data_IF_998016352953
#
_entry.id   IF_998016352953
#
_cell.length_a   1.000
_cell.length_b   1.000
_cell.length_c   1.000
_cell.angle_alpha   90.00
_cell.angle_beta   90.00
_cell.angle_gamma   90.00
#
_symmetry.space_group_name_H-M   'P 1'
#
loop_
_entity.id
_entity.type
_entity.pdbx_description
1 polymer ?
#
# COMPACT_ATOMS: atom_id res chain seq x y z
N UNK A 1 -47.68 43.86 -31.14
CA UNK A 1 -46.33 43.45 -30.75
C UNK A 1 -45.85 43.00 -29.62
N UNK A 2 -46.01 41.15 -29.46
CA UNK A 2 -45.45 40.98 -27.88
C UNK A 2 -43.45 40.18 -28.63
N UNK A 3 -42.97 40.48 -27.98
CA UNK A 3 -41.49 40.69 -27.49
C UNK A 3 -41.23 39.26 -26.66
N UNK A 4 -41.38 38.05 -27.02
CA UNK A 4 -40.82 36.85 -26.89
C UNK A 4 -39.07 36.89 -26.48
N UNK A 5 -39.23 37.14 -25.00
CA UNK A 5 -37.81 37.17 -24.12
C UNK A 5 -37.37 35.51 -24.14
N UNK A 6 -36.82 35.06 -25.33
CA UNK A 6 -36.29 33.43 -25.11
C UNK A 6 -35.14 33.78 -24.39
N UNK A 7 -35.41 32.96 -22.73
CA UNK A 7 -34.54 33.00 -22.00
C UNK A 7 -33.67 31.38 -22.45
N UNK A 8 -32.55 31.77 -22.49
CA UNK A 8 -31.56 31.25 -23.04
C UNK A 8 -30.59 30.61 -21.33
N UNK A 9 -31.28 29.76 -21.14
CA UNK A 9 -30.81 28.95 -19.75
C UNK A 9 -29.27 28.59 -20.35
N UNK A 10 -28.28 28.87 -19.40
CA UNK A 10 -26.81 27.93 -20.22
C UNK A 10 -26.95 26.58 -19.49
N UNK A 11 -27.28 25.94 -20.56
CA UNK A 11 -27.00 24.18 -20.16
C UNK A 11 -25.35 24.19 -19.94
N UNK A 12 -24.95 24.39 -18.40
CA UNK A 12 -23.43 23.50 -18.30
C UNK A 12 -23.64 21.98 -18.06
N UNK A 13 -23.17 21.94 -19.55
CA UNK A 13 -22.67 20.32 -19.39
C UNK A 13 -21.36 20.30 -18.73
N UNK A 14 -22.15 19.93 -17.24
CA UNK A 14 -21.38 19.03 -16.18
C UNK A 14 -20.42 17.43 -16.94
N UNK A 15 -19.34 17.98 -17.00
CA UNK A 15 -18.53 16.52 -18.04
C UNK A 15 -19.20 15.37 -16.86
N UNK A 16 -18.64 13.94 -17.40
CA UNK A 16 -18.73 13.20 -16.20
C UNK A 16 -17.06 13.40 -15.62
N UNK A 17 -16.32 13.86 -16.15
CA UNK A 17 -15.32 14.20 -15.67
C UNK A 17 -15.23 15.26 -14.24
N UNK A 18 -16.17 16.53 -14.57
CA UNK A 18 -16.40 16.96 -13.38
C UNK A 18 -17.32 16.10 -12.27
N UNK A 19 -18.28 14.97 -12.65
CA UNK A 19 -18.14 14.64 -11.32
C UNK A 19 -18.07 13.44 -10.97
N UNK A 20 -16.85 13.07 -11.60
CA UNK A 20 -15.67 11.78 -10.71
C UNK A 20 -14.98 12.88 -10.21
N UNK A 21 -15.05 14.11 -10.09
CA UNK A 21 -13.46 15.16 -9.41
C UNK A 21 -13.86 15.18 -7.94
N UNK A 22 -12.97 14.79 -7.03
CA UNK A 22 -13.37 15.51 -5.84
C UNK A 22 -14.30 16.58 -5.40
N UNK A 23 -14.91 16.64 -4.67
CA UNK A 23 -15.44 18.20 -4.06
C UNK A 23 -14.77 18.31 -2.49
N UNK A 24 -14.04 17.90 -1.77
CA UNK A 24 -13.49 18.19 -1.25
C UNK A 24 -12.08 19.02 -1.32
N UNK A 25 -11.40 20.46 -1.18
CA UNK A 25 -10.59 20.77 -1.19
C UNK A 25 -9.45 20.17 -1.38
N UNK A 26 -9.24 18.81 -0.16
CA UNK A 26 -8.18 18.27 0.26
C UNK A 26 -8.11 17.37 -0.62
N UNK A 27 -9.20 16.74 -1.23
CA UNK A 27 -9.37 15.60 -1.73
C UNK A 27 -8.73 15.89 -3.99
N UNK A 28 -8.71 17.10 -3.96
CA UNK A 28 -8.25 17.82 -5.13
C UNK A 28 -7.24 18.36 -5.47
N UNK A 29 -6.44 18.35 -3.78
CA UNK A 29 -5.01 18.54 -3.89
C UNK A 29 -4.59 17.42 -4.00
N UNK A 30 -5.06 15.90 -3.19
CA UNK A 30 -4.44 14.86 -3.38
C UNK A 30 -4.42 14.21 -4.79
N UNK A 31 -5.74 14.58 -5.47
CA UNK A 31 -5.65 14.20 -6.85
C UNK A 31 -4.81 14.46 -7.76
N UNK A 32 -4.67 16.44 -7.36
CA UNK A 32 -3.71 16.73 -8.55
C UNK A 32 -1.81 16.99 -8.32
N UNK A 33 -2.02 16.34 -7.20
CA UNK A 33 -0.47 15.89 -6.99
C UNK A 33 0.18 14.94 -7.27
N UNK A 34 -0.67 14.00 -8.25
CA UNK A 34 -0.41 12.33 -8.88
C UNK A 34 -0.22 11.40 -8.28
N UNK A 35 -0.91 11.36 -6.69
CA UNK A 35 -0.80 10.05 -5.90
C UNK A 35 -1.76 9.14 -6.43
N UNK A 36 -1.38 8.74 -7.44
CA UNK A 36 -1.92 7.34 -8.20
C UNK A 36 -1.90 6.58 -7.20
N UNK A 37 -2.63 5.20 -6.97
CA UNK A 37 -2.12 4.18 -7.00
C UNK A 37 -1.48 3.31 -7.92
N UNK A 38 -0.45 2.81 -7.13
CA UNK A 38 0.72 2.19 -8.71
C UNK A 38 -0.47 1.26 -8.94
N UNK A 39 -0.45 0.89 -10.29
CA UNK A 39 -1.09 -0.14 -11.28
C UNK A 39 -1.06 -2.07 -10.57
N UNK A 40 0.68 -2.08 -10.22
CA UNK A 40 1.26 -3.17 -9.75
C UNK A 40 0.86 -3.38 -8.14
N UNK A 41 0.97 -2.40 -7.85
CA UNK A 41 -0.18 -2.45 -6.32
C UNK A 41 -0.96 -2.73 -6.33
N UNK A 42 -2.11 -2.48 -7.02
CA UNK A 42 -3.51 -2.72 -7.05
C UNK A 42 -3.35 -4.56 -7.71
N UNK A 43 -2.83 -5.01 -8.68
CA UNK A 43 -2.42 -6.29 -8.96
C UNK A 43 -2.15 -7.09 -7.97
N UNK A 44 -1.04 -6.72 -7.05
CA UNK A 44 -0.71 -7.09 -6.19
C UNK A 44 -1.48 -7.49 -4.57
N UNK A 45 -2.16 -6.73 -4.64
CA UNK A 45 -3.51 -6.17 -3.44
C UNK A 45 -4.63 -7.37 -4.19
N UNK A 46 -5.04 -7.45 -5.30
CA UNK A 46 -6.08 -8.49 -5.97
C UNK A 46 -5.29 -9.80 -5.68
N UNK A 47 -3.90 -10.42 -5.91
CA UNK A 47 -3.48 -11.72 -6.52
C UNK A 47 -3.46 -11.90 -4.41
N UNK A 48 -3.21 -11.13 -3.84
CA UNK A 48 -3.33 -11.60 -2.08
C UNK A 48 -5.03 -11.43 -1.56
N UNK A 49 -5.51 -11.20 -2.03
CA UNK A 49 -7.13 -11.16 -1.34
C UNK A 49 -7.63 -12.75 -1.86
N UNK A 50 -7.66 -12.36 -3.35
CA UNK A 50 -7.78 -13.85 -3.94
C UNK A 50 -7.00 -15.21 -3.67
N UNK A 51 -6.26 -15.15 -2.24
CA UNK A 51 -5.35 -16.33 -1.70
C UNK A 51 -5.57 -16.32 -0.19
N UNK A 52 -5.89 -15.13 0.27
CA UNK A 52 -5.86 -15.30 1.90
C UNK A 52 -7.25 -15.22 2.67
N UNK A 53 -6.60 -15.64 3.91
CA UNK A 53 -7.50 -16.67 4.66
C UNK A 53 -7.34 -15.60 6.00
N UNK A 54 -9.00 -15.45 6.86
CA UNK A 54 -8.96 -15.36 7.92
C UNK A 54 -7.62 -15.66 8.90
N UNK A 55 -6.65 -14.58 9.52
CA UNK A 55 -5.55 -14.44 10.61
C UNK A 55 -4.46 -14.46 9.84
N UNK A 56 -4.71 -14.34 7.99
CA UNK A 56 -3.76 -13.95 7.55
C UNK A 56 -2.99 -12.69 7.92
N UNK A 57 -1.76 -12.07 7.86
CA UNK A 57 -1.20 -10.39 7.90
C UNK A 57 -0.08 -10.63 6.80
N UNK A 58 0.00 -9.45 6.25
CA UNK A 58 1.15 -8.73 4.92
C UNK A 58 1.56 -7.84 6.09
N UNK A 59 2.98 -7.65 5.57
CA UNK A 59 4.24 -7.04 5.36
C UNK A 59 4.57 -6.48 3.94
N UNK A 60 4.98 -5.21 4.42
CA UNK A 60 6.00 -4.60 3.13
C UNK A 60 7.21 -4.26 3.28
N UNK A 61 7.98 -4.57 2.18
CA UNK A 61 9.71 -4.01 2.24
C UNK A 61 9.74 -2.44 2.56
N UNK A 62 10.51 -1.43 2.51
CA UNK A 62 10.90 -0.26 1.81
C UNK A 62 10.65 0.40 3.16
N UNK A 63 10.00 0.32 4.17
CA UNK A 63 8.76 0.93 5.36
C UNK A 63 9.75 2.37 5.45
N UNK A 64 9.42 3.22 5.23
CA UNK A 64 9.89 4.62 5.76
C UNK A 64 9.44 4.69 7.68
N UNK A 65 10.48 5.11 8.40
CA UNK A 65 10.11 5.82 9.51
C UNK A 65 9.69 7.25 9.81
N UNK A 66 10.09 7.91 8.15
CA UNK A 66 9.67 9.51 8.28
C UNK A 66 8.07 9.24 7.45
N UNK A 67 7.71 10.77 7.79
CA UNK A 67 6.50 10.85 7.36
C UNK A 67 5.91 10.65 5.89
N UNK A 68 5.37 9.84 5.37
CA UNK A 68 4.88 9.78 4.28
C UNK A 68 3.26 9.80 4.20
N UNK A 69 3.06 10.78 3.03
CA UNK A 69 1.63 10.90 2.71
C UNK A 69 0.48 9.69 3.27
N UNK A 70 1.30 8.68 1.83
CA UNK A 70 0.60 7.42 1.18
C UNK A 70 1.73 6.24 1.35
N UNK A 71 1.34 5.24 2.42
CA UNK A 71 2.03 3.95 2.56
C UNK A 71 1.87 2.58 1.83
N UNK A 72 2.71 2.06 1.09
CA UNK A 72 2.11 1.05 0.49
C UNK A 72 1.37 -0.28 0.88
N UNK A 73 1.71 -0.20 2.41
CA UNK A 73 0.93 -1.09 3.41
C UNK A 73 -0.52 -0.97 3.74
N UNK A 74 -0.79 0.34 3.61
CA UNK A 74 -1.82 1.34 3.80
C UNK A 74 -3.05 0.94 2.65
N UNK A 75 -2.10 0.94 1.57
CA UNK A 75 -2.95 0.93 0.19
C UNK A 75 -3.38 -0.34 0.33
N UNK A 76 -2.73 -1.47 -0.25
CA UNK A 76 -2.26 -3.32 0.23
C UNK A 76 -4.04 -3.41 1.37
N UNK A 77 -3.70 -3.02 2.57
CA UNK A 77 -4.84 -3.28 3.40
C UNK A 77 -6.21 -3.06 3.17
N UNK A 78 -6.66 -1.47 2.36
CA UNK A 78 -7.75 -1.43 1.80
C UNK A 78 -8.03 -1.69 0.67
N UNK A 79 -7.29 -2.58 -0.25
CA UNK A 79 -7.52 -3.47 -1.49
C UNK A 79 -7.67 -4.76 -1.56
N UNK A 80 -6.81 -5.29 -0.21
CA UNK A 80 -6.93 -6.87 0.04
C UNK A 80 -7.89 -7.46 1.32
N UNK A 81 -7.63 -6.60 2.00
CA UNK A 81 -8.63 -6.78 3.09
C UNK A 81 -7.69 -7.73 4.06
N UNK A 82 -6.54 -7.64 3.52
CA UNK A 82 -5.73 -8.44 4.23
C UNK A 82 -4.80 -7.28 5.42
N UNK A 83 -5.20 -7.45 6.95
CA UNK A 83 -4.21 -6.57 7.96
C UNK A 83 -2.95 -7.13 7.59
N UNK A 84 -2.33 -6.21 7.88
CA UNK A 84 -0.69 -5.05 7.85
C UNK A 84 0.02 -5.62 9.43
N UNK A 85 1.36 -6.38 9.43
CA UNK A 85 2.24 -6.46 10.65
C UNK A 85 2.23 -5.11 11.00
N UNK A 86 2.64 -3.66 9.72
CA UNK A 86 3.16 -2.42 10.72
C UNK A 86 2.77 -1.84 9.11
N UNK A 87 2.01 -0.74 9.59
CA UNK A 87 1.50 0.39 8.54
C UNK A 87 1.77 1.79 9.13
N UNK A 88 1.99 2.51 8.51
CA UNK A 88 2.79 4.11 8.97
C UNK A 88 3.23 4.40 10.03
N UNK A 89 4.63 3.70 10.10
CA UNK A 89 5.26 3.69 11.18
C UNK A 89 5.75 5.11 11.70
N UNK A 90 6.03 5.78 10.54
CA UNK A 90 5.86 7.50 11.79
C UNK A 90 4.82 8.26 12.46
N UNK A 91 3.47 7.56 12.31
CA UNK A 91 2.34 7.73 12.99
C UNK A 91 2.65 7.24 14.60
N UNK A 92 3.03 5.67 14.19
CA UNK A 92 3.11 5.21 15.69
C UNK A 92 4.32 5.85 16.35
N UNK A 93 5.39 6.15 16.09
CA UNK A 93 6.39 6.61 16.77
C UNK A 93 6.53 7.60 16.70
N UNK A 94 5.88 8.62 16.31
CA UNK A 94 5.49 10.03 16.76
C UNK A 94 4.54 10.26 18.15
N UNK A 95 3.52 9.49 18.26
CA UNK A 95 2.68 9.32 19.38
C UNK A 95 3.49 9.39 20.77
N UNK A 96 4.43 8.56 20.72
CA UNK A 96 4.96 8.08 22.04
C UNK A 96 4.62 6.99 22.80
N UNK A 97 4.86 6.64 24.07
CA UNK A 97 4.69 5.36 24.71
C UNK A 97 5.17 3.90 24.06
N UNK A 98 4.40 3.28 24.80
CA UNK A 98 4.17 2.13 24.27
C UNK A 98 3.93 1.10 23.10
N UNK A 99 3.31 2.33 22.61
CA UNK A 99 2.75 1.80 20.66
C UNK A 99 3.93 2.54 19.88
N UNK A 100 4.84 3.17 20.26
CA UNK A 100 6.38 3.81 19.93
C UNK A 100 7.44 2.38 19.89
N UNK A 101 7.27 1.86 20.69
CA UNK A 101 8.16 0.49 21.19
C UNK A 101 7.74 -0.55 20.55
N UNK A 102 6.58 -0.91 20.06
CA UNK A 102 6.05 -1.95 19.23
C UNK A 102 5.84 -1.99 18.18
N UNK A 103 5.81 -0.34 17.24
CA UNK A 103 6.51 0.22 16.11
C UNK A 103 7.55 -0.06 15.63
N UNK A 104 8.52 0.18 17.12
CA UNK A 104 10.09 0.45 16.44
C UNK A 104 10.29 -1.24 16.50
N UNK A 105 9.58 -2.23 16.98
CA UNK A 105 10.22 -3.63 17.68
C UNK A 105 9.89 -4.32 16.23
N UNK A 106 8.40 -4.02 15.52
CA UNK A 106 7.64 -4.41 13.95
C UNK A 106 8.60 -3.79 13.16
N UNK A 107 8.95 -2.17 13.48
CA UNK A 107 10.26 -1.70 12.35
C UNK A 107 11.23 -2.47 11.87
N UNK A 108 12.01 -3.11 13.07
CA UNK A 108 13.49 -3.24 12.91
C UNK A 108 13.37 -5.08 12.43
N UNK A 109 12.52 -5.21 12.81
CA UNK A 109 12.21 -6.98 12.35
C UNK A 109 11.93 -6.91 11.15
N UNK A 110 11.59 -6.24 10.56
CA UNK A 110 11.04 -6.32 9.05
C UNK A 110 12.45 -5.53 8.11
N UNK A 111 13.04 -4.83 8.78
CA UNK A 111 14.14 -4.25 8.07
C UNK A 111 15.31 -5.45 8.32
N UNK A 112 15.04 -6.44 9.43
CA UNK A 112 16.09 -7.62 9.23
C UNK A 112 15.75 -8.61 8.88
N UNK A 113 14.36 -8.90 8.24
CA UNK A 113 14.11 -9.56 7.09
C UNK A 113 14.72 -9.63 5.87
N UNK A 114 14.36 -7.78 5.57
CA UNK A 114 15.29 -7.83 4.05
C UNK A 114 16.33 -7.51 4.09
N UNK A 115 17.19 -7.16 5.25
CA UNK A 115 18.98 -7.54 5.37
C UNK A 115 19.34 -8.76 4.79
N UNK A 116 18.48 -10.04 5.39
CA UNK A 116 18.91 -11.56 5.64
C UNK A 116 19.36 -11.75 4.49
N UNK A 117 20.32 -12.51 4.24
CA UNK A 117 21.46 -12.94 2.81
C UNK A 117 20.09 -14.20 2.67
N UNK A 118 19.76 -14.82 2.85
CA UNK A 118 18.89 -16.19 2.82
C UNK A 118 17.79 -16.40 2.74
N UNK A 119 17.08 -16.70 1.68
CA UNK A 119 15.46 -16.24 1.75
C UNK A 119 14.78 -17.59 2.28
N UNK A 120 15.32 -18.86 2.86
CA UNK A 120 14.47 -19.52 3.88
C UNK A 120 14.53 -19.45 5.06
N UNK A 121 15.85 -18.29 5.58
CA UNK A 121 15.67 -17.93 6.80
C UNK A 121 15.04 -16.50 7.00
N UNK A 122 14.84 -15.93 5.71
CA UNK A 122 13.95 -14.22 5.60
C UNK A 122 12.27 -14.97 6.02
N UNK A 123 11.67 -16.20 4.68
CA UNK A 123 10.51 -16.68 4.93
C UNK A 123 10.30 -17.48 6.16
N UNK A 124 10.85 -17.94 6.64
CA UNK A 124 11.21 -18.11 8.34
C UNK A 124 11.05 -17.24 9.48
N UNK A 125 11.42 -16.33 9.67
CA UNK A 125 11.31 -15.16 10.03
C UNK A 125 9.84 -14.32 10.45
N UNK A 126 9.71 -14.39 8.78
CA UNK A 126 8.37 -14.19 8.54
C UNK A 126 7.17 -14.46 9.18
N UNK A 127 7.15 -16.40 9.19
CA UNK A 127 6.43 -16.54 9.56
C UNK A 127 6.50 -16.90 11.46
N UNK A 128 7.62 -16.70 11.80
CA UNK A 128 7.49 -16.48 13.50
C UNK A 128 7.09 -15.22 13.51
N UNK A 129 6.99 -14.34 13.03
CA UNK A 129 6.25 -12.45 13.05
C UNK A 129 5.00 -12.87 12.72
N UNK A 130 4.13 -14.09 12.26
CA UNK A 130 2.94 -14.35 11.85
C UNK A 130 2.21 -13.91 10.95
N UNK A 131 3.71 -13.27 10.00
CA UNK A 131 3.63 -12.63 8.46
C UNK A 131 3.49 -13.89 7.28
N UNK A 132 2.48 -13.96 6.42
CA UNK A 132 1.96 -14.85 4.94
C UNK A 132 2.45 -14.40 4.24
N UNK A 133 2.13 -12.82 3.76
CA UNK A 133 2.22 -12.24 2.89
C UNK A 133 3.48 -11.07 2.71
N UNK A 134 4.51 -11.46 2.03
CA UNK A 134 5.98 -10.16 2.19
C UNK A 134 5.94 -9.53 0.64
N UNK A 135 5.66 -8.21 0.42
CA UNK A 135 5.48 -7.16 -0.60
C UNK A 135 6.46 -6.74 -0.46
N UNK A 136 7.69 -7.02 -1.40
CA UNK A 136 8.62 -6.09 -2.02
C UNK A 136 7.96 -5.20 -2.94
N UNK A 137 8.68 -4.06 -2.58
CA UNK A 137 8.29 -2.59 -3.38
C UNK A 137 9.58 -2.16 -3.96
N UNK A 138 9.29 -1.32 -4.93
CA UNK A 138 10.76 -0.38 -5.50
C UNK A 138 11.57 -0.24 -4.63
N UNK A 139 10.78 0.47 -3.50
CA UNK A 139 11.97 1.28 -2.44
C UNK A 139 12.48 0.26 -1.61
N UNK A 140 12.59 -1.03 -1.71
CA UNK A 140 13.25 -2.20 -0.67
C UNK A 140 13.51 -3.47 -1.26
N UNK A 141 14.18 -3.57 -2.09
CA UNK A 141 13.93 -5.07 -2.92
C UNK A 141 14.83 -5.84 -1.54
N UNK A 142 14.05 -7.20 -1.10
CA UNK A 142 14.76 -8.32 -0.18
C UNK A 142 16.05 -8.53 -0.87
N UNK A 143 17.15 -8.19 -0.28
CA UNK A 143 18.41 -9.02 -0.42
C UNK A 143 18.52 -10.45 -0.61
N UNK A 144 18.16 -11.18 -0.41
CA UNK A 144 17.49 -12.21 -0.56
C UNK A 144 17.27 -12.67 -1.98
N UNK A 145 16.41 -11.84 -2.42
CA UNK A 145 15.75 -12.10 -3.89
C UNK A 145 15.78 -10.46 -4.47
N UNK A 146 16.78 -10.27 -4.66
CA UNK A 146 17.42 -8.98 -6.22
C UNK A 146 16.24 -8.82 -7.22
N UNK A 147 15.90 -9.63 -8.06
CA UNK A 147 14.91 -10.00 -8.91
C UNK A 147 14.25 -10.47 -8.93
N UNK A 148 13.67 -10.72 -7.96
CA UNK A 148 11.70 -11.27 -7.29
C UNK A 148 11.73 -12.49 -8.24
N UNK A 149 12.44 -13.17 -8.54
CA UNK A 149 12.73 -14.70 -9.67
C UNK A 149 12.05 -15.51 -8.62
N UNK A 150 12.15 -15.74 -7.23
CA UNK A 150 11.84 -16.56 -6.32
C UNK A 150 9.96 -16.02 -5.63
N UNK A 151 9.37 -14.88 -5.99
CA UNK A 151 8.23 -14.40 -6.03
C UNK A 151 7.06 -15.36 -5.91
N UNK A 152 6.29 -15.31 -5.77
CA UNK A 152 4.84 -16.20 -5.36
C UNK A 152 3.65 -15.09 -7.07
N UNK A 153 3.80 -14.05 -7.32
CA UNK A 153 3.61 -12.53 -8.08
C UNK A 153 4.59 -11.72 -8.00
N UNK A 154 4.85 -11.01 -9.29
CA UNK A 154 5.53 -10.34 -9.70
C UNK A 154 4.97 -9.83 -11.03
N UNK A 155 5.03 -7.94 -10.49
CA UNK A 155 4.90 -6.91 -11.78
C UNK A 155 5.62 -6.08 -11.74
N UNK A 156 5.99 -5.39 -12.49
CA UNK A 156 7.11 -4.29 -12.79
C UNK A 156 8.01 -4.06 -11.39
N UNK A 157 8.18 -3.12 -10.69
CA UNK A 157 8.93 -3.37 -8.90
C UNK A 157 8.19 -3.80 -7.87
N UNK A 158 6.53 -4.39 -8.15
CA UNK A 158 5.94 -5.17 -6.83
C UNK A 158 6.22 -6.70 -7.02
N UNK A 159 7.07 -7.24 -5.97
CA UNK A 159 6.88 -8.55 -5.41
C UNK A 159 6.18 -8.91 -4.55
N UNK A 160 5.18 -10.20 -4.71
CA UNK A 160 4.51 -10.56 -3.05
C UNK A 160 5.17 -12.06 -2.92
N UNK A 161 5.95 -12.50 -1.80
CA UNK A 161 5.77 -13.86 -1.68
C UNK A 161 4.56 -14.61 -0.76
N UNK A 162 4.78 -15.86 -1.17
CA UNK A 162 3.88 -16.54 0.27
C UNK A 162 5.40 -17.12 1.32
N UNK A 163 5.12 -16.90 2.36
CA UNK A 163 5.96 -17.35 3.67
C UNK A 163 5.20 -19.09 4.37
N UNK A 164 4.05 -19.43 3.76
CA UNK A 164 3.63 -20.43 4.07
C UNK A 164 4.68 -21.42 3.02
N UNK A 165 5.21 -22.78 3.87
CA UNK A 165 5.77 -23.97 3.70
C UNK A 165 5.64 -24.50 2.27
#
# INVERSE_FOLDING_TARGET
MAIAAALTLPVMWISAADLAAPKFAWARRFAAYGHLVERELLQAAAFIRGRSHPGDTLATSGLSSGYVAVDPPTVLVALSATPSYLARPWVHLFQGRARADVARTRFNALTAIEHTPDRDTALQQLREIKVRWYVATAFGAPSWDPGHRRSAFARGNIAVYDALP
#
